data_IF_373787519280
#
_entry.id   IF_373787519280
#
_cell.length_a   1.000
_cell.length_b   1.000
_cell.length_c   1.000
_cell.angle_alpha   90.00
_cell.angle_beta   90.00
_cell.angle_gamma   90.00
#
_symmetry.space_group_name_H-M   'P 1'
#
loop_
_entity.id
_entity.type
_entity.pdbx_description
1 polymer ?
#
# COMPACT_ATOMS: atom_id res chain seq x y z
N UNK A 1 -22.03 -5.21 -29.98
CA UNK A 1 -21.84 -5.89 -28.41
C UNK A 1 -22.03 -5.56 -27.42
N UNK A 2 -23.00 -5.82 -26.29
CA UNK A 2 -22.93 -5.16 -24.95
C UNK A 2 -22.15 -4.67 -24.39
N UNK A 3 -22.33 -3.70 -23.36
CA UNK A 3 -21.30 -2.81 -22.32
C UNK A 3 -21.10 -3.76 -21.69
N UNK A 4 -22.07 -4.50 -21.08
CA UNK A 4 -21.74 -5.34 -19.75
C UNK A 4 -20.75 -6.40 -19.49
N UNK A 5 -20.36 -6.86 -21.10
CA UNK A 5 -19.50 -7.91 -21.16
C UNK A 5 -18.39 -7.03 -21.55
N UNK A 6 -17.81 -6.32 -21.35
CA UNK A 6 -16.34 -5.08 -21.49
C UNK A 6 -16.08 -4.65 -20.23
N UNK A 7 -14.94 -5.08 -20.02
CA UNK A 7 -14.16 -4.74 -19.17
C UNK A 7 -13.25 -3.31 -19.86
N UNK A 8 -13.67 -2.10 -18.53
CA UNK A 8 -12.55 -0.79 -19.04
C UNK A 8 -11.43 -0.80 -18.30
N UNK A 9 -10.37 -0.52 -18.62
CA UNK A 9 -8.96 -0.13 -18.18
C UNK A 9 -8.82 1.52 -18.48
N UNK A 10 -8.51 2.13 -17.68
CA UNK A 10 -7.76 3.48 -17.79
C UNK A 10 -6.13 3.47 -18.25
N UNK A 11 -6.11 4.20 -19.06
CA UNK A 11 -4.88 4.16 -19.51
C UNK A 11 -3.95 5.34 -19.06
N UNK A 12 -4.34 6.11 -20.02
CA UNK A 12 -3.96 7.45 -19.19
C UNK A 12 -5.21 8.69 -19.30
N UNK A 13 -4.91 9.40 -17.84
CA UNK A 13 -6.05 10.67 -17.67
C UNK A 13 -5.43 12.10 -17.64
N UNK A 14 -5.85 12.45 -18.81
CA UNK A 14 -5.69 13.98 -19.37
C UNK A 14 -6.53 14.60 -17.73
N UNK A 15 -6.81 15.80 -17.98
CA UNK A 15 -7.84 16.75 -17.22
C UNK A 15 -8.91 16.63 -17.54
N UNK A 16 -9.68 16.63 -18.97
CA UNK A 16 -10.45 15.69 -18.94
C UNK A 16 -10.86 15.15 -20.19
N UNK A 17 -9.97 14.56 -20.47
CA UNK A 17 -10.08 13.10 -21.60
C UNK A 17 -9.05 11.82 -20.67
N UNK A 18 -9.92 10.71 -20.47
CA UNK A 18 -9.54 9.68 -20.58
C UNK A 18 -9.58 8.42 -21.60
N UNK A 19 -8.65 8.41 -21.91
CA UNK A 19 -7.71 7.09 -22.76
C UNK A 19 -8.17 5.87 -21.70
N UNK A 20 -9.23 4.91 -22.38
CA UNK A 20 -9.50 3.45 -21.57
C UNK A 20 -9.28 2.77 -22.74
N UNK A 21 -7.85 1.36 -22.04
CA UNK A 21 -8.65 0.31 -23.21
C UNK A 21 -10.14 -0.46 -22.27
N UNK A 22 -10.04 -1.01 -24.08
CA UNK A 22 -11.74 -1.72 -24.00
C UNK A 22 -10.74 -3.48 -24.35
N UNK A 23 -11.15 -4.40 -23.16
CA UNK A 23 -11.11 -5.93 -23.73
C UNK A 23 -12.44 -6.54 -23.52
N UNK A 24 -12.93 -7.58 -23.77
CA UNK A 24 -14.00 -8.55 -23.38
C UNK A 24 -13.50 -9.10 -22.36
N UNK A 25 -14.78 -9.33 -21.31
CA UNK A 25 -14.25 -10.01 -19.83
C UNK A 25 -14.20 -11.74 -20.14
N UNK A 26 -14.71 -12.27 -21.17
CA UNK A 26 -14.12 -13.63 -21.18
C UNK A 26 -12.53 -13.35 -21.36
N UNK A 27 -11.79 -12.75 -22.55
CA UNK A 27 -10.62 -12.91 -22.76
C UNK A 27 -9.96 -12.56 -21.60
N UNK A 28 -9.94 -11.42 -20.67
CA UNK A 28 -10.04 -11.34 -19.28
C UNK A 28 -9.96 -12.41 -18.37
N UNK A 29 -11.00 -13.23 -18.37
CA UNK A 29 -11.18 -14.16 -17.54
C UNK A 29 -9.97 -15.07 -17.86
N UNK A 30 -9.27 -15.48 -18.77
CA UNK A 30 -8.90 -16.68 -19.83
C UNK A 30 -7.52 -16.10 -19.25
N UNK A 31 -7.24 -15.06 -20.02
CA UNK A 31 -5.81 -14.14 -19.17
C UNK A 31 -5.50 -14.56 -17.78
N UNK A 32 -6.22 -14.18 -16.76
CA UNK A 32 -6.06 -13.61 -15.09
C UNK A 32 -6.01 -15.82 -14.68
N UNK A 33 -6.53 -16.61 -15.33
CA UNK A 33 -6.92 -17.87 -14.96
C UNK A 33 -5.64 -18.77 -15.50
N UNK A 34 -4.99 -18.16 -16.65
CA UNK A 34 -4.19 -18.67 -17.01
C UNK A 34 -2.20 -17.74 -16.05
N UNK A 35 -2.63 -16.63 -15.43
CA UNK A 35 -1.86 -16.16 -14.78
C UNK A 35 -1.56 -17.04 -13.33
N UNK A 36 -2.94 -17.56 -13.00
CA UNK A 36 -3.08 -17.80 -11.27
C UNK A 36 -2.42 -19.57 -11.94
N UNK A 37 -2.70 -20.00 -12.85
CA UNK A 37 -2.44 -21.59 -12.91
C UNK A 37 -0.96 -21.75 -13.16
N UNK A 38 -0.53 -20.97 -13.61
CA UNK A 38 1.35 -20.39 -13.31
C UNK A 38 1.74 -19.72 -12.28
N UNK A 39 1.17 -19.79 -11.53
CA UNK A 39 1.73 -18.88 -10.38
C UNK A 39 2.17 -17.50 -10.01
N UNK A 40 1.94 -17.03 -11.40
CA UNK A 40 2.79 -15.59 -11.92
C UNK A 40 1.35 -14.59 -11.23
N UNK A 41 2.53 -14.21 -9.96
CA UNK A 41 1.87 -13.10 -9.57
C UNK A 41 1.77 -11.30 -9.47
N UNK A 42 2.88 -11.26 -9.99
CA UNK A 42 3.37 -9.91 -10.83
C UNK A 42 3.55 -10.00 -12.33
N UNK A 43 2.05 -9.42 -12.67
CA UNK A 43 2.25 -9.38 -14.00
C UNK A 43 1.58 -7.99 -14.24
N UNK A 44 2.30 -7.28 -15.52
CA UNK A 44 1.44 -6.32 -16.23
C UNK A 44 0.66 -6.96 -17.41
N UNK A 45 -0.43 -6.48 -17.61
CA UNK A 45 -1.38 -7.04 -18.64
C UNK A 45 -1.37 -6.04 -20.21
N UNK A 46 -0.92 -5.45 -20.87
CA UNK A 46 -1.36 -4.90 -21.78
C UNK A 46 -1.30 -4.77 -23.45
N UNK A 47 -1.99 -4.20 -24.22
CA UNK A 47 -1.84 -4.94 -25.64
C UNK A 47 -0.49 -5.02 -26.48
N UNK A 48 -0.57 -5.95 -27.26
CA UNK A 48 0.67 -6.49 -27.69
C UNK A 48 1.65 -4.96 -28.43
N UNK A 49 0.84 -4.07 -28.88
CA UNK A 49 1.26 -2.99 -29.21
C UNK A 49 1.74 -1.74 -28.70
N UNK A 50 2.35 -2.09 -27.77
CA UNK A 50 2.50 -1.83 -25.97
C UNK A 50 3.52 -1.42 -25.73
N UNK A 51 4.11 -3.14 -26.43
CA UNK A 51 5.42 -3.30 -25.45
C UNK A 51 6.54 -2.98 -26.76
N UNK A 52 6.53 -2.69 -27.72
CA UNK A 52 7.46 -1.79 -28.74
C UNK A 52 7.36 -0.03 -28.11
N UNK A 53 8.46 0.36 -28.41
CA UNK A 53 8.74 1.91 -28.01
C UNK A 53 7.32 2.98 -28.99
N UNK A 54 7.46 3.88 -28.75
CA UNK A 54 6.13 5.20 -29.54
C UNK A 54 6.83 5.40 -30.67
N UNK A 55 6.38 5.50 -31.39
CA UNK A 55 6.78 6.00 -32.78
C UNK A 55 7.16 4.94 -33.89
N UNK A 56 7.43 3.25 -33.77
CA UNK A 56 7.95 2.45 -34.09
C UNK A 56 6.93 1.26 -34.65
N UNK A 57 7.18 0.61 -35.61
CA UNK A 57 6.41 0.12 -36.51
C UNK A 57 7.17 -1.43 -36.69
N UNK A 58 6.69 -2.55 -36.07
CA UNK A 58 7.43 -4.15 -36.34
C UNK A 58 6.59 -4.58 -37.30
N UNK A 59 7.04 -5.03 -38.07
CA UNK A 59 6.78 -6.21 -39.22
C UNK A 59 7.14 -7.72 -39.10
N UNK A 60 6.41 -8.32 -38.90
CA UNK A 60 7.02 -10.08 -39.38
C UNK A 60 6.06 -10.33 -40.15
N UNK A 61 6.44 -11.23 -41.13
CA UNK A 61 5.94 -12.19 -42.12
C UNK A 61 4.14 -12.27 -41.91
N UNK A 62 3.79 -12.30 -40.88
CA UNK A 62 2.42 -12.53 -40.10
C UNK A 62 1.46 -11.31 -40.43
N UNK A 63 2.24 -10.76 -38.97
CA UNK A 63 1.44 -9.42 -38.66
C UNK A 63 2.67 -8.46 -38.11
N UNK A 64 1.68 -7.27 -38.64
CA UNK A 64 2.06 -5.57 -38.16
C UNK A 64 1.97 -5.21 -36.93
N UNK A 65 2.57 -4.82 -36.15
CA UNK A 65 2.28 -4.29 -34.65
C UNK A 65 3.19 -2.65 -34.89
N UNK A 66 2.28 -1.78 -34.67
CA UNK A 66 2.65 -0.35 -34.64
C UNK A 66 2.29 0.81 -33.71
N UNK A 67 2.90 1.57 -32.97
CA UNK A 67 3.03 2.21 -32.00
C UNK A 67 2.92 3.98 -32.25
N UNK A 68 2.18 4.53 -32.09
CA UNK A 68 2.27 5.89 -32.70
C UNK A 68 2.36 6.47 -31.59
N UNK A 69 2.01 6.32 -30.35
CA UNK A 69 2.14 7.05 -29.25
C UNK A 69 1.85 6.67 -28.09
N UNK A 70 2.33 7.26 -27.24
CA UNK A 70 1.30 6.48 -25.71
C UNK A 70 0.69 5.54 -25.42
N UNK A 71 -0.79 6.07 -25.90
CA UNK A 71 -1.70 5.34 -25.50
C UNK A 71 -2.57 5.10 -27.47
N UNK A 72 -1.66 5.27 -28.24
CA UNK A 72 -2.38 4.76 -29.70
C UNK A 72 -1.28 3.86 -30.24
N UNK A 73 -2.19 3.08 -31.16
CA UNK A 73 -1.35 1.56 -31.68
C UNK A 73 -2.29 1.02 -32.84
N UNK A 74 -1.81 0.31 -33.01
CA UNK A 74 -2.30 -1.06 -33.84
C UNK A 74 -1.53 -1.97 -33.61
N UNK A 75 -2.39 -3.59 -33.85
CA UNK A 75 -1.75 -4.80 -34.03
C UNK A 75 -2.68 -5.36 -35.25
N UNK A 76 -1.74 -5.95 -36.62
CA UNK A 76 -3.29 -6.39 -37.53
C UNK A 76 -2.33 -7.31 -38.61
N UNK A 77 -3.33 -8.33 -39.29
CA UNK A 77 -2.67 -9.20 -40.08
C UNK A 77 -1.86 -8.61 -41.18
N UNK A 78 -1.40 -8.92 -41.69
CA UNK A 78 -0.44 -8.39 -42.84
C UNK A 78 -1.01 -7.79 -44.11
N UNK A 79 -2.06 -9.08 -44.40
CA UNK A 79 -2.97 -8.58 -45.67
C UNK A 79 -4.07 -7.06 -44.97
N UNK A 80 -4.15 -6.80 -43.96
CA UNK A 80 -5.00 -5.64 -42.97
C UNK A 80 -4.21 -4.58 -43.41
N UNK A 81 -3.00 -4.60 -42.63
CA UNK A 81 -2.12 -3.67 -42.47
C UNK A 81 -2.05 -2.45 -43.24
N UNK A 82 -2.13 -2.56 -44.54
CA UNK A 82 -1.87 -1.20 -45.55
C UNK A 82 -3.31 -0.66 -45.03
N UNK A 83 -4.20 -1.13 -45.41
CA UNK A 83 -5.93 -0.05 -44.91
C UNK A 83 -5.19 0.15 -43.38
N UNK A 84 -5.35 -0.63 -42.17
CA UNK A 84 -5.06 0.21 -40.90
C UNK A 84 -4.23 0.98 -40.86
N UNK A 85 -2.87 1.65 -41.70
CA UNK A 85 -2.37 2.31 -41.73
C UNK A 85 -2.91 3.21 -42.81
N UNK A 86 -3.47 3.09 -44.12
CA UNK A 86 -4.14 4.59 -44.49
C UNK A 86 -5.18 4.81 -43.53
N UNK A 87 -5.99 4.45 -42.86
CA UNK A 87 -6.89 4.70 -42.04
C UNK A 87 -6.01 5.67 -40.59
N UNK A 88 -5.19 5.17 -40.09
CA UNK A 88 -4.09 6.22 -39.27
C UNK A 88 -3.40 7.35 -39.74
N UNK A 89 -3.48 7.35 -41.21
CA UNK A 89 -2.62 8.61 -41.55
C UNK A 89 -3.79 9.69 -42.14
N UNK A 90 -4.79 9.00 -42.31
CA UNK A 90 -5.91 9.56 -42.42
C UNK A 90 -6.28 10.75 -41.44
N UNK A 91 -6.29 9.91 -40.39
CA UNK A 91 -6.68 10.31 -39.00
C UNK A 91 -6.09 11.44 -38.37
N UNK A 92 -5.16 11.70 -38.50
CA UNK A 92 -3.96 12.50 -38.59
C UNK A 92 -3.52 13.74 -39.23
N UNK A 93 -4.05 15.22 -38.74
CA UNK A 93 -3.59 16.14 -39.42
C UNK A 93 -1.94 16.28 -39.82
N UNK A 94 -1.02 16.17 -38.97
CA UNK A 94 0.24 15.98 -38.74
C UNK A 94 1.28 15.25 -39.33
N UNK A 95 2.39 15.24 -40.17
CA UNK A 95 3.01 14.49 -40.34
C UNK A 95 3.77 13.46 -39.57
N UNK A 96 3.56 12.65 -39.96
CA UNK A 96 4.08 10.86 -38.88
C UNK A 96 5.77 10.49 -39.46
N UNK A 97 6.21 10.55 -38.10
CA UNK A 97 7.39 9.68 -38.08
C UNK A 97 7.46 8.63 -37.54
N UNK A 98 7.97 7.64 -38.47
CA UNK A 98 7.64 5.93 -37.92
C UNK A 98 8.77 5.63 -37.97
N UNK A 99 9.61 4.98 -36.95
CA UNK A 99 11.13 3.94 -37.74
C UNK A 99 10.34 2.29 -37.32
N UNK A 100 10.98 1.98 -38.54
CA UNK A 100 10.57 0.40 -39.21
C UNK A 100 11.53 -0.38 -38.85
N UNK A 101 11.08 -1.79 -38.18
CA UNK A 101 11.75 -2.78 -38.62
C UNK A 101 11.04 -4.19 -39.19
N UNK A 102 11.74 -4.77 -40.27
CA UNK A 102 11.33 -6.00 -40.93
C UNK A 102 10.83 -5.79 -41.79
N UNK A 103 10.05 -4.32 -42.04
CA UNK A 103 9.53 -4.27 -43.07
C UNK A 103 10.65 -2.83 -44.06
N UNK A 104 11.01 -2.97 -45.50
CA UNK A 104 11.05 -1.56 -46.49
C UNK A 104 10.49 -0.67 -46.50
N UNK A 105 11.47 0.39 -46.58
CA UNK A 105 10.70 1.57 -46.26
C UNK A 105 10.06 1.89 -47.48
N UNK A 106 10.46 1.23 -48.38
CA UNK A 106 9.91 1.75 -49.82
C UNK A 106 8.52 0.84 -50.19
N UNK A 107 8.19 -0.13 -49.70
CA UNK A 107 7.03 -0.76 -48.79
C UNK A 107 5.79 -0.16 -48.17
N UNK A 108 6.60 0.64 -47.46
CA UNK A 108 5.75 1.13 -46.41
C UNK A 108 5.08 2.18 -47.32
N UNK A 109 6.31 3.25 -47.80
CA UNK A 109 5.96 4.31 -48.51
C UNK A 109 4.70 4.07 -50.04
N UNK A 110 4.83 2.50 -50.55
CA UNK A 110 3.98 1.91 -51.49
C UNK A 110 2.80 1.77 -50.45
N UNK A 111 2.11 1.86 -49.16
CA UNK A 111 1.25 1.87 -48.46
C UNK A 111 0.56 2.53 -47.99
N UNK A 112 1.49 4.09 -47.84
CA UNK A 112 0.92 5.02 -47.79
C UNK A 112 0.59 5.93 -48.85
N UNK A 113 0.57 5.25 -49.72
CA UNK A 113 0.28 6.23 -51.35
C UNK A 113 0.54 7.53 -51.70
N UNK A 114 -0.83 8.23 -51.50
CA UNK A 114 -0.44 9.46 -52.47
C UNK A 114 0.11 10.44 -50.67
N UNK A 115 0.17 10.42 -49.53
CA UNK A 115 0.39 10.55 -48.63
C UNK A 115 1.57 10.49 -47.75
N UNK A 116 2.26 9.53 -48.77
CA UNK A 116 3.97 8.79 -48.32
C UNK A 116 5.19 10.08 -48.35
N UNK A 117 4.23 11.88 -48.72
CA UNK A 117 5.19 12.81 -48.53
C UNK A 117 5.00 12.95 -47.02
N UNK A 118 4.04 13.31 -46.30
CA UNK A 118 3.69 13.37 -44.82
C UNK A 118 4.20 12.11 -43.65
N UNK A 119 4.91 10.98 -44.50
CA UNK A 119 5.61 10.02 -43.89
C UNK A 119 6.96 10.25 -43.62
N UNK A 120 8.03 10.44 -42.54
CA UNK A 120 9.42 10.25 -42.38
C UNK A 120 9.37 8.45 -41.59
N UNK A 121 9.79 8.09 -42.20
CA UNK A 121 10.24 6.56 -42.35
C UNK A 121 11.81 6.41 -41.88
N UNK A 122 12.53 5.91 -40.89
CA UNK A 122 13.66 5.40 -40.48
C UNK A 122 13.88 4.05 -40.56
N UNK A 123 14.65 3.36 -41.36
CA UNK A 123 14.48 1.81 -40.81
C UNK A 123 15.75 1.42 -39.89
N UNK A 124 15.05 0.57 -39.18
CA UNK A 124 16.40 -0.06 -38.11
C UNK A 124 16.39 -1.52 -37.97
N UNK A 125 17.57 -2.54 -37.87
CA UNK A 125 17.52 -3.60 -38.05
C UNK A 125 16.88 -4.56 -36.95
N UNK A 126 16.55 -3.58 -35.80
CA UNK A 126 16.25 -4.75 -34.74
C UNK A 126 15.59 -3.58 -33.90
N UNK A 127 14.64 -3.97 -33.15
CA UNK A 127 14.31 -3.09 -31.72
C UNK A 127 15.02 -3.17 -30.69
N UNK A 128 16.09 -2.44 -30.18
CA UNK A 128 16.72 -2.58 -29.21
C UNK A 128 16.45 -2.42 -27.93
N UNK A 129 14.95 -1.15 -28.01
CA UNK A 129 14.65 -0.52 -26.79
C UNK A 129 12.68 -0.96 -26.42
N UNK A 130 12.59 -1.64 -25.09
CA UNK A 130 11.45 -2.33 -24.63
C UNK A 130 10.42 -0.90 -24.68
N UNK A 131 9.04 -0.85 -24.77
CA UNK A 131 8.10 0.02 -24.82
C UNK A 131 7.66 -0.29 -23.14
N UNK A 132 7.81 0.55 -22.56
CA UNK A 132 7.25 0.46 -21.43
C UNK A 132 5.48 0.82 -22.04
N UNK A 133 4.51 0.07 -20.98
CA UNK A 133 3.12 0.23 -21.31
C UNK A 133 2.69 1.27 -20.01
N UNK A 134 1.68 2.49 -20.90
CA UNK A 134 1.22 3.29 -20.00
C UNK A 134 0.25 2.90 -19.22
N UNK A 135 0.02 1.37 -19.32
CA UNK A 135 -1.17 1.10 -18.28
C UNK A 135 -1.36 -0.25 -18.11
N UNK A 136 -2.11 -0.45 -17.31
CA UNK A 136 -2.60 -2.02 -17.12
C UNK A 136 -3.86 -2.93 -17.15
N UNK A 137 -4.37 -3.65 -17.88
CA UNK A 137 -5.10 -3.76 -18.47
C UNK A 137 -6.35 -4.82 -16.74
N UNK A 138 -4.90 -5.35 -15.95
CA UNK A 138 -5.76 -5.82 -14.83
C UNK A 138 -5.96 -4.76 -13.37
N UNK A 139 -6.59 -4.02 -13.70
CA UNK A 139 -7.59 -2.81 -13.15
C UNK A 139 -8.72 -3.39 -12.30
N UNK A 140 -9.17 -3.03 -11.05
CA UNK A 140 -10.66 -3.42 -10.84
C UNK A 140 -10.40 -4.76 -10.53
N UNK A 141 -11.44 -5.67 -10.74
CA UNK A 141 -11.92 -7.37 -10.51
C UNK A 141 -10.76 -7.95 -11.08
N UNK A 142 -9.75 -7.46 -11.51
CA UNK A 142 -9.31 -8.29 -12.35
C UNK A 142 -7.64 -8.41 -11.34
N UNK A 143 -7.51 -7.45 -10.55
CA UNK A 143 -6.13 -7.06 -9.77
C UNK A 143 -6.06 -8.14 -9.55
N UNK A 144 -4.36 -8.56 -9.91
CA UNK A 144 -3.84 -9.63 -9.24
C UNK A 144 -3.84 -10.04 -7.87
N UNK A 145 -4.66 -10.64 -7.31
CA UNK A 145 -5.26 -10.99 -5.80
C UNK A 145 -3.97 -11.79 -4.90
N UNK A 146 -2.97 -10.81 -4.28
CA UNK A 146 -2.19 -11.19 -2.98
C UNK A 146 -2.59 -11.80 -2.31
N UNK A 147 -2.09 -13.83 -2.89
CA UNK A 147 -2.39 -14.67 -1.67
C UNK A 147 -2.14 -14.11 -0.45
N UNK A 148 -3.02 -13.92 0.38
CA UNK A 148 -2.56 -13.68 2.06
C UNK A 148 -2.33 -14.42 2.82
N UNK A 149 -2.66 -15.44 2.44
CA UNK A 149 -1.86 -17.06 2.85
C UNK A 149 -0.55 -17.17 2.96
N UNK A 150 0.38 -16.74 1.65
CA UNK A 150 1.35 -17.09 1.28
C UNK A 150 2.06 -16.28 2.36
N UNK A 151 1.51 -14.23 2.02
CA UNK A 151 1.99 -13.36 2.85
C UNK A 151 2.07 -13.45 4.83
N UNK A 152 1.49 -14.33 5.07
CA UNK A 152 0.74 -15.38 6.32
C UNK A 152 2.27 -15.96 6.55
N UNK A 153 1.96 -16.77 5.53
CA UNK A 153 2.92 -18.02 6.17
C UNK A 153 4.53 -17.39 6.09
N UNK A 154 5.09 -16.42 5.43
CA UNK A 154 6.28 -15.67 5.76
C UNK A 154 6.28 -14.70 6.80
N UNK A 155 4.97 -13.99 7.31
CA UNK A 155 4.80 -13.14 8.37
C UNK A 155 4.87 -14.01 9.57
N UNK A 156 4.52 -15.00 9.86
CA UNK A 156 4.33 -16.33 10.69
C UNK A 156 5.92 -16.37 11.72
N UNK A 157 6.67 -16.43 10.52
CA UNK A 157 8.03 -16.28 11.39
C UNK A 157 8.48 -14.87 11.95
N UNK A 158 7.88 -14.00 11.82
CA UNK A 158 8.26 -12.37 12.62
C UNK A 158 7.30 -12.74 13.50
N UNK A 159 6.56 -12.73 13.43
CA UNK A 159 5.26 -12.70 14.79
C UNK A 159 5.07 -13.36 15.82
N UNK A 160 5.97 -14.73 15.95
CA UNK A 160 6.24 -15.25 16.60
C UNK A 160 6.88 -15.26 17.55
N UNK A 161 8.55 -14.74 17.55
CA UNK A 161 9.41 -14.57 18.44
C UNK A 161 8.67 -12.92 19.25
N UNK A 162 8.15 -11.93 18.48
CA UNK A 162 7.50 -10.96 19.10
C UNK A 162 6.39 -11.45 20.07
N UNK A 163 5.32 -12.07 20.00
CA UNK A 163 4.55 -12.54 20.18
C UNK A 163 5.25 -12.97 22.10
N UNK A 164 6.32 -14.05 21.60
CA UNK A 164 6.65 -14.39 22.65
C UNK A 164 7.55 -13.77 23.90
N UNK A 165 8.03 -12.95 23.45
CA UNK A 165 8.11 -11.51 23.77
C UNK A 165 7.35 -10.95 24.55
N UNK A 166 6.15 -10.46 23.89
CA UNK A 166 5.42 -9.68 24.65
C UNK A 166 4.42 -10.51 25.44
N UNK A 167 4.08 -11.52 25.46
CA UNK A 167 3.69 -12.56 26.91
C UNK A 167 4.99 -12.99 27.40
N UNK A 168 5.91 -12.73 27.43
CA UNK A 168 7.13 -12.84 28.53
C UNK A 168 6.75 -11.68 28.89
N UNK A 169 7.09 -10.12 28.85
CA UNK A 169 7.11 -9.38 29.08
C UNK A 169 5.67 -8.65 29.84
N UNK A 170 4.33 -9.07 29.53
CA UNK A 170 3.23 -9.23 30.31
C UNK A 170 3.18 -10.14 31.54
N UNK A 171 3.64 -11.34 31.42
CA UNK A 171 3.83 -11.62 32.13
C UNK A 171 4.89 -11.82 33.83
N UNK A 172 5.77 -10.82 33.51
CA UNK A 172 6.69 -10.17 34.50
C UNK A 172 5.50 -9.09 35.27
N UNK A 173 5.50 -8.04 33.82
CA UNK A 173 4.50 -7.41 34.66
C UNK A 173 2.73 -7.71 35.27
N UNK A 174 2.41 -8.95 35.12
CA UNK A 174 1.56 -9.44 35.97
C UNK A 174 1.85 -9.69 36.93
N UNK A 175 3.20 -10.51 37.13
CA UNK A 175 3.55 -10.96 38.50
C UNK A 175 3.80 -9.88 39.73
N UNK A 176 4.25 -8.92 38.81
CA UNK A 176 4.61 -7.42 39.78
C UNK A 176 3.28 -6.87 39.96
N UNK A 177 2.12 -6.66 39.61
CA UNK A 177 0.58 -6.28 39.65
C UNK A 177 0.37 -6.93 41.28
N UNK A 178 0.76 -8.50 40.85
CA UNK A 178 0.35 -8.92 41.87
C UNK A 178 1.21 -8.73 43.47
N UNK A 179 2.39 -9.22 42.90
CA UNK A 179 3.47 -8.86 44.09
C UNK A 179 3.38 -7.17 45.51
N UNK A 180 2.73 -6.61 44.54
CA UNK A 180 2.37 -5.22 45.00
C UNK A 180 1.62 -5.50 46.07
N UNK A 181 0.09 -6.06 45.97
CA UNK A 181 -0.51 -6.69 47.01
C UNK A 181 -0.16 -6.93 48.35
N UNK A 182 1.18 -7.35 48.14
CA UNK A 182 1.45 -8.21 49.36
C UNK A 182 2.26 -7.25 50.33
N UNK A 183 3.26 -6.32 49.47
CA UNK A 183 3.56 -5.40 50.30
C UNK A 183 2.95 -4.22 51.00
N UNK A 184 1.81 -4.25 50.11
CA UNK A 184 0.97 -3.19 51.07
C UNK A 184 0.47 -3.61 52.23
N UNK A 185 0.47 -4.62 52.51
CA UNK A 185 -0.05 -5.48 53.23
C UNK A 185 0.91 -5.26 54.92
N UNK A 186 2.28 -5.58 54.56
CA UNK A 186 3.05 -5.63 55.53
C UNK A 186 3.33 -3.97 55.60
N UNK A 187 3.35 -3.02 54.86
CA UNK A 187 3.51 -1.90 55.10
C UNK A 187 2.23 -0.75 56.27
N UNK A 188 1.10 -1.78 55.99
CA UNK A 188 -0.15 -1.68 56.86
C UNK A 188 0.41 -2.02 58.59
N UNK A 189 0.81 -2.94 58.45
CA UNK A 189 1.04 -3.77 59.95
C UNK A 189 2.68 -2.63 60.70
N UNK A 190 3.28 -2.28 59.69
CA UNK A 190 4.46 -1.38 60.88
C UNK A 190 3.58 0.10 60.95
N UNK A 191 3.06 0.44 59.46
CA UNK A 191 2.05 1.78 60.25
C UNK A 191 1.17 1.81 61.05
N UNK A 192 0.53 0.81 61.47
CA UNK A 192 -0.70 0.53 62.74
C UNK A 192 0.12 0.28 64.26
N UNK A 193 1.20 -0.02 64.27
CA UNK A 193 2.08 -0.34 65.68
C UNK A 193 2.41 1.08 66.20
N UNK A 194 3.26 1.87 65.09
CA UNK A 194 3.71 3.46 65.55
C UNK A 194 2.32 4.30 65.93
N UNK A 195 1.07 4.33 65.01
CA UNK A 195 0.04 4.72 65.06
C UNK A 195 -0.51 4.28 66.67
N UNK A 196 -0.76 3.36 67.28
CA UNK A 196 -1.73 2.92 68.88
C UNK A 196 -0.44 3.37 69.84
N UNK A 197 0.76 3.53 69.76
CA UNK A 197 1.05 4.44 70.63
C UNK A 197 1.34 5.48 71.02
N UNK A 198 0.66 6.53 70.20
CA UNK A 198 0.74 7.80 70.41
C UNK A 198 -0.92 8.24 70.60
N UNK A 199 -1.88 6.74 70.58
CA UNK A 199 -3.28 7.30 70.84
C UNK A 199 -4.05 6.51 71.63
N UNK A 200 -4.04 6.33 73.38
CA UNK A 200 -4.44 5.32 73.60
C UNK A 200 -6.10 5.28 74.21
N UNK A 201 -6.80 6.35 73.40
CA UNK A 201 -7.77 6.55 73.46
C UNK A 201 -9.54 6.24 72.80
N UNK A 202 -8.67 5.75 71.43
CA UNK A 202 -9.77 5.54 70.68
C UNK A 202 -10.19 3.57 69.86
N UNK A 203 -10.93 2.66 70.87
CA UNK A 203 -11.08 1.57 70.19
C UNK A 203 -11.53 1.50 68.84
N UNK A 204 -11.30 0.99 68.19
CA UNK A 204 -11.75 0.56 66.76
C UNK A 204 -11.75 1.64 65.46
N UNK A 205 -11.05 1.54 64.53
CA UNK A 205 -10.47 2.53 63.44
C UNK A 205 -10.92 1.71 61.82
N UNK A 206 -11.94 1.94 61.32
CA UNK A 206 -12.43 1.53 59.96
C UNK A 206 -11.79 2.13 58.91
N UNK A 207 -11.63 3.34 59.07
CA UNK A 207 -10.65 4.16 57.81
C UNK A 207 -10.26 5.28 58.22
N UNK A 208 -8.89 5.45 58.14
CA UNK A 208 -7.79 6.16 58.73
C UNK A 208 -7.81 7.39 58.47
N UNK A 209 -7.80 7.72 56.40
CA UNK A 209 -8.14 8.95 55.88
C UNK A 209 -8.78 9.83 56.02
N UNK A 210 -10.24 9.40 56.62
CA UNK A 210 -10.95 10.36 56.91
C UNK A 210 -11.42 10.67 58.04
N UNK A 211 -10.35 10.54 59.31
CA UNK A 211 -9.86 10.96 60.34
C UNK A 211 -8.78 11.49 60.58
N UNK A 212 -8.02 11.06 59.66
CA UNK A 212 -6.95 12.35 59.87
C UNK A 212 -7.36 13.25 59.32
N UNK A 213 -8.20 13.71 58.41
CA UNK A 213 -8.28 14.82 57.52
C UNK A 213 -9.69 16.14 58.66
N UNK A 214 -10.48 14.55 59.21
CA UNK A 214 -11.36 15.24 60.26
C UNK A 214 -10.51 15.93 61.81
N UNK A 215 -9.42 15.08 62.24
CA UNK A 215 -8.63 16.10 63.27
C UNK A 215 -7.47 16.57 63.22
N UNK A 216 -7.11 16.97 61.66
CA UNK A 216 -6.24 18.23 61.02
C UNK A 216 -7.62 19.71 60.98
N UNK A 217 -8.59 19.41 60.55
CA UNK A 217 -9.80 20.20 61.04
C UNK A 217 -10.42 20.59 61.88
N UNK A 218 -10.29 20.08 63.26
CA UNK A 218 -10.45 20.30 64.49
C UNK A 218 -9.49 21.34 65.60
N UNK A 219 -7.88 20.60 64.66
CA UNK A 219 -6.77 21.31 65.63
C UNK A 219 -6.48 22.80 65.12
N UNK A 220 -6.91 22.83 63.94
CA UNK A 220 -6.59 24.43 63.20
C UNK A 220 -7.71 25.95 63.77
N UNK A 221 -7.01 26.06 64.89
CA UNK A 221 -6.70 27.57 65.56
C UNK A 221 -5.94 27.21 66.37
N UNK A 222 -4.57 27.66 66.63
CA UNK A 222 -3.77 27.78 67.54
C UNK A 222 -2.87 26.84 68.10
N UNK A 223 -1.57 27.00 67.48
CA UNK A 223 -0.42 26.21 67.92
C UNK A 223 0.64 26.37 66.85
N UNK A 224 1.80 27.36 67.20
CA UNK A 224 3.14 27.51 66.25
C UNK A 224 3.32 26.70 65.49
N UNK A 225 3.51 27.73 63.98
CA UNK A 225 3.65 27.26 62.68
C UNK A 225 4.85 26.57 62.60
N UNK A 226 6.14 27.20 63.10
CA UNK A 226 7.55 26.27 62.91
C UNK A 226 8.24 25.41 63.39
N UNK A 227 7.20 24.81 64.32
CA UNK A 227 7.43 23.61 64.71
C UNK A 227 6.92 22.41 63.68
N UNK A 228 6.01 22.90 63.14
CA UNK A 228 5.42 21.78 62.09
C UNK A 228 5.67 21.75 60.88
N UNK A 229 6.49 22.97 60.39
CA UNK A 229 7.04 22.60 59.03
C UNK A 229 8.47 22.05 59.07
N UNK A 230 9.55 22.08 60.74
CA UNK A 230 10.50 21.41 60.82
C UNK A 230 10.13 19.93 60.92
N UNK A 231 9.25 19.44 61.75
CA UNK A 231 8.90 18.23 61.39
C UNK A 231 8.46 17.54 60.08
N UNK A 232 7.50 18.28 59.04
CA UNK A 232 6.93 18.00 58.03
C UNK A 232 8.84 18.11 57.02
N UNK A 233 9.49 18.99 57.18
CA UNK A 233 10.93 18.63 56.83
C UNK A 233 11.41 17.40 56.88
N UNK A 234 11.89 17.22 57.59
CA UNK A 234 12.16 15.90 58.16
C UNK A 234 11.51 14.43 58.04
N UNK A 235 10.61 14.53 57.78
CA UNK A 235 9.59 13.45 57.11
C UNK A 235 9.91 13.54 55.38
N UNK A 236 9.98 14.61 54.63
CA UNK A 236 10.36 14.89 53.54
C UNK A 236 11.93 14.59 52.96
N UNK A 237 12.29 14.71 53.73
CA UNK A 237 14.17 13.87 53.66
C UNK A 237 14.34 12.73 53.89
N UNK A 238 13.07 12.11 54.02
CA UNK A 238 13.92 10.85 54.58
C UNK A 238 12.82 9.92 53.71
N UNK A 239 11.89 10.43 52.44
CA UNK A 239 11.50 9.94 51.18
C UNK A 239 12.87 9.85 50.08
#
# INVERSE_FOLDING_TARGET
>A
QDIDELHFAPLNIDQQLATVAVIHQQHMRNIAQWLQENGITRATVAPDWMSIPCGFMACDAQRVICRIDECRGWSAGLALAPVMFRAQLNEQDLPLSLTVVGIAPEKLSAWAGADAERLTVTALPAITTYGEPEGNLLTGPWQPRVSYRKQWARWRVMILPILLILVALAVERGVTLWSVSEQVAQSRTQAEEQFLTLFPEQKRIVNLRSQVTMALKKYRPQADDTRLLAELSAIASTL
#
